data_IF_037808288588
#
_entry.id   IF_037808288588
#
_cell.length_a   1.000
_cell.length_b   1.000
_cell.length_c   1.000
_cell.angle_alpha   90.00
_cell.angle_beta   90.00
_cell.angle_gamma   90.00
#
_symmetry.space_group_name_H-M   'P 1'
#
loop_
_entity.id
_entity.type
_entity.pdbx_description
1 polymer ?
#
# COMPACT_ATOMS: atom_id res chain seq x y z
N UNK A 1 -14.58 4.16 -26.24
CA UNK A 1 -13.33 3.52 -26.32
C UNK A 1 -13.55 3.30 -24.80
N UNK A 2 -14.43 2.29 -24.57
CA UNK A 2 -14.47 1.25 -22.88
C UNK A 2 -14.11 0.16 -23.09
N UNK A 3 -13.27 -0.27 -22.25
CA UNK A 3 -13.35 -1.56 -22.31
C UNK A 3 -11.70 -2.37 -22.55
N UNK A 4 -11.14 -1.50 -23.45
CA UNK A 4 -10.03 -1.96 -24.36
C UNK A 4 -8.68 -1.79 -22.64
N UNK A 5 -8.60 -3.06 -22.19
CA UNK A 5 -6.85 -2.86 -21.40
C UNK A 5 -5.93 -3.26 -22.34
N UNK A 6 -5.31 -2.40 -22.12
CA UNK A 6 -3.81 -2.40 -22.72
C UNK A 6 -3.05 -3.58 -22.12
N UNK A 7 -3.32 -4.63 -20.55
CA UNK A 7 -2.91 -5.57 -19.60
C UNK A 7 -3.35 -6.35 -18.70
N UNK A 8 -4.44 -7.14 -19.83
CA UNK A 8 -5.56 -7.78 -19.52
C UNK A 8 -4.75 -8.92 -18.29
N UNK A 9 -5.68 -8.92 -17.27
CA UNK A 9 -4.79 -10.36 -16.60
C UNK A 9 -4.44 -11.84 -17.18
N UNK A 10 -5.93 -12.08 -18.01
CA UNK A 10 -5.85 -13.00 -18.55
C UNK A 10 -4.55 -13.33 -19.51
N UNK A 11 -3.70 -12.46 -20.06
CA UNK A 11 -2.70 -12.31 -20.98
C UNK A 11 -1.18 -12.20 -20.26
N UNK A 12 -1.23 -10.92 -19.38
CA UNK A 12 -0.45 -10.91 -18.92
C UNK A 12 -0.06 -11.56 -17.22
N UNK A 13 -0.93 -12.05 -16.78
CA UNK A 13 -0.64 -12.77 -15.23
C UNK A 13 0.74 -12.76 -15.19
N UNK A 14 1.85 -13.06 -15.76
CA UNK A 14 3.19 -13.62 -15.94
C UNK A 14 3.97 -12.31 -15.13
N UNK A 15 3.32 -11.44 -15.72
CA UNK A 15 3.99 -9.82 -15.59
C UNK A 15 3.45 -9.69 -14.00
N UNK A 16 2.27 -10.02 -13.52
CA UNK A 16 2.61 -9.69 -12.34
C UNK A 16 2.87 -10.56 -11.33
N UNK A 17 3.05 -11.81 -11.59
CA UNK A 17 3.87 -12.74 -11.21
C UNK A 17 5.38 -12.57 -11.17
N UNK A 18 5.93 -11.74 -12.01
CA UNK A 18 7.30 -11.54 -12.41
C UNK A 18 7.51 -10.24 -11.35
N UNK A 19 6.49 -9.38 -11.68
CA UNK A 19 6.69 -8.27 -10.43
C UNK A 19 6.56 -8.43 -8.71
N UNK A 20 5.63 -9.71 -8.63
CA UNK A 20 5.73 -9.65 -7.63
C UNK A 20 6.99 -10.48 -7.07
N UNK A 21 7.40 -11.58 -7.68
CA UNK A 21 8.75 -12.04 -7.49
C UNK A 21 10.16 -11.01 -7.37
N UNK A 22 10.40 -10.39 -8.55
CA UNK A 22 11.08 -9.21 -7.93
C UNK A 22 10.83 -8.00 -6.97
N UNK A 23 9.75 -8.29 -6.53
CA UNK A 23 9.20 -6.84 -5.68
C UNK A 23 9.67 -7.58 -3.71
N UNK A 24 9.71 -8.82 -3.75
CA UNK A 24 10.27 -10.00 -3.10
C UNK A 24 11.03 -10.06 -2.88
N UNK A 25 11.71 -10.22 -4.09
CA UNK A 25 13.89 -10.22 -4.06
C UNK A 25 14.09 -8.61 -3.34
N UNK A 26 13.61 -8.07 -4.08
CA UNK A 26 14.07 -6.39 -3.01
C UNK A 26 13.77 -6.31 -1.95
N UNK A 27 12.63 -6.46 -1.63
CA UNK A 27 12.35 -6.99 -0.06
C UNK A 27 13.36 -7.65 0.93
N UNK A 28 13.69 -8.49 0.36
CA UNK A 28 14.94 -9.76 1.07
C UNK A 28 15.92 -9.11 0.59
N UNK A 29 16.49 -8.22 0.00
CA UNK A 29 17.66 -8.03 0.27
C UNK A 29 17.85 -6.20 0.79
N UNK A 30 16.31 -5.24 1.19
CA UNK A 30 16.23 -4.50 1.70
C UNK A 30 16.42 -5.10 3.47
N UNK A 31 15.97 -6.09 3.59
CA UNK A 31 16.01 -6.72 5.19
C UNK A 31 17.11 -7.16 5.21
N UNK A 32 17.89 -8.37 4.27
CA UNK A 32 18.95 -8.58 4.74
C UNK A 32 20.03 -8.25 4.54
N UNK A 33 20.22 -7.07 3.59
CA UNK A 33 21.67 -6.28 3.07
C UNK A 33 21.89 -5.25 4.49
N UNK A 34 20.55 -4.91 4.68
CA UNK A 34 20.23 -3.27 5.20
C UNK A 34 19.61 -2.82 6.89
N UNK A 35 18.86 -4.02 7.00
CA UNK A 35 18.61 -4.55 8.72
C UNK A 35 19.58 -5.38 9.41
N UNK A 36 20.11 -4.40 10.06
CA UNK A 36 21.08 -4.93 11.40
C UNK A 36 19.82 -4.91 12.61
N UNK A 37 19.63 -5.79 13.58
CA UNK A 37 18.64 -5.60 14.53
C UNK A 37 19.58 -4.64 15.14
N UNK A 38 18.51 -3.93 15.78
CA UNK A 38 19.18 -2.82 17.37
C UNK A 38 19.66 -1.51 16.43
N UNK A 39 19.85 -0.79 15.21
CA UNK A 39 20.26 -0.22 14.86
C UNK A 39 19.08 0.64 14.25
N UNK A 40 18.67 2.11 14.68
CA UNK A 40 17.53 3.03 13.81
C UNK A 40 18.58 3.21 12.74
N UNK A 41 17.51 3.37 11.46
CA UNK A 41 18.52 3.73 10.65
C UNK A 41 18.56 5.58 10.69
N UNK A 42 20.02 5.80 10.39
CA UNK A 42 20.29 7.25 9.96
C UNK A 42 19.35 7.98 9.17
N UNK A 43 18.97 9.28 9.57
CA UNK A 43 18.54 9.96 8.39
C UNK A 43 19.10 9.77 7.12
N UNK A 44 20.04 10.16 6.75
CA UNK A 44 21.34 9.78 5.24
C UNK A 44 21.22 8.30 4.67
N UNK A 45 20.98 7.48 5.76
CA UNK A 45 20.30 5.75 5.30
C UNK A 45 19.15 5.96 4.69
N UNK A 46 17.93 6.61 5.33
CA UNK A 46 16.60 6.52 4.99
C UNK A 46 16.43 7.69 3.80
N UNK A 47 16.65 9.01 3.44
CA UNK A 47 17.01 9.37 2.18
C UNK A 47 17.63 8.91 1.12
N UNK A 48 18.88 7.80 1.31
CA UNK A 48 19.43 7.03 0.07
C UNK A 48 18.32 6.13 -0.39
N UNK A 49 18.13 5.42 0.70
CA UNK A 49 16.88 4.38 0.32
C UNK A 49 15.64 4.72 -0.44
N UNK A 50 14.76 5.96 0.44
CA UNK A 50 14.25 6.52 -0.71
C UNK A 50 14.39 6.90 -1.73
N UNK A 51 15.72 7.49 -2.38
CA UNK A 51 15.69 7.99 -3.75
C UNK A 51 16.12 6.77 -4.12
N UNK A 52 16.68 5.53 -3.85
CA UNK A 52 17.12 4.41 -4.68
C UNK A 52 15.59 3.85 -5.32
N UNK A 53 14.58 3.52 -4.45
CA UNK A 53 13.26 3.09 -4.55
C UNK A 53 12.74 4.10 -5.51
N UNK A 54 12.64 4.92 -5.49
CA UNK A 54 12.07 6.18 -6.84
C UNK A 54 12.61 6.02 -7.54
N UNK A 55 14.11 5.89 -7.96
CA UNK A 55 14.99 5.92 -8.79
C UNK A 55 14.57 4.16 -9.67
N UNK A 56 13.55 3.19 -8.78
CA UNK A 56 13.55 1.66 -8.97
C UNK A 56 12.27 1.99 -9.49
N UNK A 57 10.79 2.92 -9.33
CA UNK A 57 10.14 3.04 -9.88
C UNK A 57 10.11 3.79 -10.86
N UNK A 58 11.37 5.19 -11.21
CA UNK A 58 11.26 5.30 -12.56
C UNK A 58 11.50 4.39 -13.58
N UNK A 59 12.94 3.19 -13.31
CA UNK A 59 13.32 2.35 -14.03
C UNK A 59 12.42 1.54 -14.66
N UNK A 60 11.36 1.42 -13.94
CA UNK A 60 9.97 0.48 -13.84
C UNK A 60 9.39 1.11 -14.83
N UNK A 61 8.99 2.53 -14.41
CA UNK A 61 8.44 3.37 -15.61
C UNK A 61 9.00 3.51 -16.93
N UNK A 62 10.57 3.41 -17.19
CA UNK A 62 10.75 3.38 -18.49
C UNK A 62 11.21 1.68 -18.99
N UNK A 63 10.99 0.91 -18.47
CA UNK A 63 11.38 -0.45 -18.70
C UNK A 63 9.24 -0.77 -19.31
N UNK A 64 8.73 -0.40 -18.08
CA UNK A 64 7.08 -0.56 -18.66
C UNK A 64 6.78 0.33 -20.19
N UNK A 65 7.60 1.45 -20.58
CA UNK A 65 6.92 2.34 -21.76
C UNK A 65 8.15 1.61 -22.98
N UNK A 66 9.26 1.12 -22.75
CA UNK A 66 10.05 -0.07 -23.76
C UNK A 66 9.07 -1.37 -24.14
N UNK A 67 8.70 -1.76 -23.26
CA UNK A 67 7.69 -3.32 -23.08
C UNK A 67 6.60 -3.03 -24.01
N UNK A 68 5.44 -2.23 -23.64
CA UNK A 68 4.30 -1.48 -24.29
C UNK A 68 5.47 -1.31 -25.65
N UNK A 69 6.14 -0.01 -25.87
CA UNK A 69 6.35 -0.16 -27.70
C UNK A 69 6.51 -1.31 -28.36
N UNK A 70 7.37 -2.46 -27.83
CA UNK A 70 8.00 -3.58 -28.11
C UNK A 70 6.35 -4.74 -28.02
N UNK A 71 5.27 -4.70 -27.44
CA UNK A 71 4.33 -5.62 -27.61
C UNK A 71 3.01 -4.83 -28.11
N UNK A 72 3.07 -3.74 -27.88
CA UNK A 72 1.50 -3.22 -28.72
C UNK A 72 1.34 -3.16 -30.34
N UNK A 73 2.90 -3.51 -30.79
CA UNK A 73 2.61 -3.51 -32.43
C UNK A 73 2.00 -5.06 -32.67
N UNK A 74 2.59 -5.92 -31.51
CA UNK A 74 2.10 -7.68 -32.37
C UNK A 74 0.81 -7.39 -31.77
N UNK A 75 -0.21 -7.17 -31.08
CA UNK A 75 -1.49 -7.18 -30.63
C UNK A 75 -2.63 -6.86 -31.59
N UNK A 76 -3.29 -8.01 -32.49
CA UNK A 76 -4.18 -7.61 -33.60
C UNK A 76 -5.23 -6.78 -33.11
N UNK A 77 -5.70 -6.96 -31.85
CA UNK A 77 -6.84 -5.88 -31.52
C UNK A 77 -6.70 -4.26 -31.53
N UNK A 78 -5.53 -4.11 -31.59
CA UNK A 78 -4.91 -2.90 -31.75
C UNK A 78 -4.06 -2.46 -33.25
N UNK A 79 -4.53 -2.98 -34.48
CA UNK A 79 -4.34 -1.94 -35.56
C UNK A 79 -5.14 -1.17 -35.75
N UNK A 80 -4.19 -0.13 -36.59
CA UNK A 80 -4.04 1.08 -36.69
C UNK A 80 -4.79 2.31 -35.66
N UNK A 81 -4.10 1.94 -34.60
CA UNK A 81 -3.86 2.88 -33.21
C UNK A 81 -2.66 3.51 -33.14
N UNK A 82 -2.14 4.84 -32.60
CA UNK A 82 -0.64 5.09 -32.45
C UNK A 82 -0.28 4.00 -30.77
N UNK A 83 0.64 3.05 -31.85
CA UNK A 83 0.89 2.21 -30.05
C UNK A 83 1.78 3.57 -29.79
N UNK A 84 2.70 3.99 -30.08
CA UNK A 84 3.52 4.94 -29.33
C UNK A 84 3.04 6.04 -28.18
N UNK A 85 1.77 6.58 -28.60
CA UNK A 85 1.06 7.40 -28.13
C UNK A 85 0.42 6.74 -26.72
N UNK A 86 -0.12 5.27 -26.74
CA UNK A 86 -0.45 4.33 -25.87
C UNK A 86 0.43 4.10 -24.87
N UNK A 87 1.68 3.60 -25.88
CA UNK A 87 2.57 3.46 -24.64
C UNK A 87 2.95 4.52 -23.72
N UNK A 88 3.14 5.78 -24.37
CA UNK A 88 3.44 7.09 -23.86
C UNK A 88 2.26 7.13 -22.56
N UNK A 89 1.22 7.41 -22.75
CA UNK A 89 0.30 7.41 -21.84
C UNK A 89 -0.10 7.12 -20.74
N UNK A 90 0.28 5.50 -21.20
CA UNK A 90 0.25 4.31 -19.99
C UNK A 90 1.11 4.54 -19.25
N UNK A 91 2.31 5.19 -19.78
CA UNK A 91 3.07 5.16 -19.15
C UNK A 91 3.80 6.32 -18.21
N UNK A 92 2.49 7.69 -18.68
CA UNK A 92 1.77 8.63 -17.60
C UNK A 92 1.16 8.69 -16.43
N UNK A 93 0.53 7.67 -16.96
CA UNK A 93 -0.87 7.17 -15.94
C UNK A 93 -0.11 6.49 -14.91
N UNK A 94 1.05 5.37 -15.14
CA UNK A 94 2.04 5.00 -14.38
C UNK A 94 2.39 5.66 -13.15
N UNK A 95 3.26 6.69 -13.71
CA UNK A 95 3.75 8.40 -12.98
C UNK A 95 2.78 8.99 -12.32
N UNK A 96 1.58 9.47 -12.96
CA UNK A 96 1.07 9.95 -12.22
C UNK A 96 0.01 8.75 -10.70
N UNK A 97 -0.06 8.01 -11.16
CA UNK A 97 -0.56 7.03 -10.24
C UNK A 97 0.43 6.68 -9.14
N UNK A 98 1.69 6.84 -9.65
CA UNK A 98 2.81 6.48 -8.45
C UNK A 98 2.70 7.29 -7.71
N UNK A 99 3.09 8.58 -8.14
CA UNK A 99 3.07 9.97 -7.37
C UNK A 99 1.53 10.32 -6.44
N UNK A 100 0.45 10.03 -6.70
CA UNK A 100 -0.46 10.53 -5.74
C UNK A 100 -0.58 9.29 -4.79
N UNK A 101 -0.27 8.11 -5.38
CA UNK A 101 -0.19 6.98 -4.38
C UNK A 101 0.93 7.53 -3.19
N UNK A 102 2.02 7.92 -3.63
CA UNK A 102 3.48 8.03 -2.69
C UNK A 102 2.41 9.00 -1.73
N UNK A 103 2.02 10.44 -2.30
CA UNK A 103 1.54 11.52 -1.43
C UNK A 103 0.42 10.75 -0.71
N UNK A 104 -0.37 9.80 -0.65
CA UNK A 104 -1.24 9.59 0.20
C UNK A 104 -1.17 8.82 1.20
N UNK A 105 0.07 7.89 0.56
CA UNK A 105 0.56 6.59 1.84
C UNK A 105 1.28 7.62 2.66
N UNK A 106 2.05 8.90 2.75
CA UNK A 106 2.73 9.82 3.91
C UNK A 106 1.04 9.73 4.56
N UNK A 107 0.31 9.86 4.88
CA UNK A 107 -0.72 9.83 5.67
C UNK A 107 -0.56 8.45 6.44
N UNK A 108 -0.54 7.42 5.78
CA UNK A 108 0.21 6.23 6.43
C UNK A 108 0.85 6.19 7.49
N UNK A 109 2.06 6.97 7.06
CA UNK A 109 3.08 7.00 8.15
C UNK A 109 2.53 7.68 9.07
N UNK A 110 2.53 8.83 9.24
CA UNK A 110 1.37 9.17 10.45
C UNK A 110 1.09 8.56 11.43
N UNK A 111 -0.12 7.70 10.86
CA UNK A 111 -1.03 6.63 11.65
C UNK A 111 0.18 5.61 12.14
N UNK A 112 0.94 5.16 11.30
CA UNK A 112 2.20 4.51 12.28
C UNK A 112 3.13 5.01 12.99
N UNK A 113 3.08 6.24 13.44
CA UNK A 113 4.04 7.06 14.14
C UNK A 113 2.49 7.47 15.55
N UNK A 114 1.62 7.35 15.05
CA UNK A 114 0.62 7.51 16.38
C UNK A 114 0.38 6.41 17.04
N UNK A 115 -0.08 5.35 16.47
CA UNK A 115 0.25 3.98 16.65
C UNK A 115 1.34 3.67 17.55
N UNK A 116 2.34 3.44 17.21
CA UNK A 116 3.41 3.51 18.18
C UNK A 116 3.71 4.29 19.78
N UNK A 117 3.01 5.26 19.42
CA UNK A 117 3.47 6.40 20.19
C UNK A 117 2.40 5.80 21.33
N UNK A 118 1.22 5.07 21.01
CA UNK A 118 -0.27 5.20 21.46
C UNK A 118 0.24 4.19 22.92
N UNK A 119 0.57 2.81 21.79
CA UNK A 119 0.80 1.76 22.40
C UNK A 119 2.38 1.32 23.12
N UNK A 120 2.97 2.51 22.64
CA UNK A 120 4.43 2.56 23.41
C UNK A 120 5.53 1.27 22.78
N UNK A 121 5.32 0.92 21.46
CA UNK A 121 5.92 0.22 20.97
C UNK A 121 7.39 0.28 20.95
N UNK A 122 8.59 -0.23 21.17
CA UNK A 122 9.88 -0.48 21.72
C UNK A 122 10.35 -0.08 20.34
N UNK A 123 10.87 0.49 20.03
CA UNK A 123 12.03 0.97 18.69
C UNK A 123 12.06 -0.14 17.88
N UNK A 124 12.96 -1.73 18.90
CA UNK A 124 13.80 -2.99 18.36
C UNK A 124 12.46 -3.47 17.40
N UNK A 125 11.21 -3.00 17.90
CA UNK A 125 10.15 -4.06 17.54
C UNK A 125 9.31 -3.22 16.49
N UNK A 126 9.38 -1.83 16.47
CA UNK A 126 9.05 -1.62 15.20
C UNK A 126 9.17 -1.63 13.70
N UNK A 127 10.54 -1.82 13.55
CA UNK A 127 11.28 -2.71 12.15
C UNK A 127 9.73 -4.02 11.88
N UNK A 128 10.00 -5.05 12.44
CA UNK A 128 9.24 -6.02 12.46
C UNK A 128 7.55 -5.94 12.49
N UNK A 129 7.30 -4.83 12.98
CA UNK A 129 5.49 -4.56 12.89
C UNK A 129 5.56 -3.62 11.65
N UNK A 130 6.33 -2.59 11.07
CA UNK A 130 6.35 -2.40 9.56
C UNK A 130 6.43 -3.01 8.33
N UNK A 131 6.91 -4.31 8.59
CA UNK A 131 7.87 -5.34 7.41
C UNK A 131 6.35 -6.60 7.74
N UNK A 132 5.74 -6.22 8.56
CA UNK A 132 4.33 -7.42 8.15
C UNK A 132 3.10 -6.18 7.97
N UNK A 133 3.19 -5.11 8.49
CA UNK A 133 2.44 -4.27 7.88
C UNK A 133 2.57 -4.24 6.77
N UNK A 134 3.98 -3.71 5.94
CA UNK A 134 3.41 -3.16 4.34
C UNK A 134 3.11 -4.79 4.28
N UNK A 135 3.40 -5.77 4.59
CA UNK A 135 3.00 -7.27 3.84
C UNK A 135 1.68 -7.70 4.07
N UNK A 136 1.03 -7.48 5.07
CA UNK A 136 -0.32 -6.68 5.07
C UNK A 136 -1.26 -5.68 3.90
N UNK A 137 -0.75 -4.57 3.95
CA UNK A 137 -0.95 -3.65 3.38
C UNK A 137 -0.89 -4.16 1.81
N UNK A 138 0.48 -4.50 1.00
CA UNK A 138 0.23 -5.36 -0.20
C UNK A 138 -0.59 -6.30 -0.42
N UNK A 139 -0.85 -7.28 0.38
CA UNK A 139 -2.04 -8.52 -0.04
C UNK A 139 -3.32 -7.47 0.29
N UNK A 140 -4.09 -6.75 0.96
CA UNK A 140 -5.28 -6.00 1.09
C UNK A 140 -5.41 -5.23 -0.01
N UNK A 141 -4.54 -4.23 -0.63
CA UNK A 141 -4.61 -3.12 -1.83
C UNK A 141 -4.19 -4.51 -3.07
N UNK A 142 -3.69 -5.75 -2.87
CA UNK A 142 -4.06 -6.48 -3.93
C UNK A 142 -5.41 -7.17 -3.95
N UNK A 143 -6.01 -7.20 -3.22
CA UNK A 143 -7.66 -7.66 -2.77
C UNK A 143 -8.49 -6.41 -3.73
N UNK A 144 -8.37 -5.46 -2.91
CA UNK A 144 -9.19 -3.78 -3.18
C UNK A 144 -8.85 -3.60 -4.79
N UNK A 145 -7.66 -3.90 -5.47
CA UNK A 145 -7.44 -3.57 -6.59
C UNK A 145 -8.42 -4.50 -7.58
N UNK A 146 -8.31 -6.02 -7.02
CA UNK A 146 -8.76 -6.83 -7.63
C UNK A 146 -10.68 -6.71 -7.52
N UNK A 147 -11.18 -6.90 -6.58
CA UNK A 147 -11.89 -6.29 -6.79
C UNK A 147 -12.90 -4.74 -7.15
N UNK A 148 -12.27 -3.96 -7.19
CA UNK A 148 -12.02 -2.59 -7.49
C UNK A 148 -12.52 -2.53 -8.99
N UNK A 149 -11.33 -3.15 -9.79
CA UNK A 149 -11.15 -3.63 -11.11
C UNK A 149 -12.53 -3.79 -11.67
N UNK A 150 -13.02 -5.09 -11.26
CA UNK A 150 -14.32 -5.59 -11.35
C UNK A 150 -15.40 -4.27 -11.16
N UNK A 151 -15.49 -3.45 -9.89
CA UNK A 151 -16.95 -2.52 -9.44
C UNK A 151 -16.17 -1.66 -10.30
N UNK A 152 -15.55 -0.95 -10.66
CA UNK A 152 -15.52 0.31 -11.59
C UNK A 152 -15.55 0.18 -13.47
N UNK A 153 -15.41 -1.32 -13.11
CA UNK A 153 -16.54 -1.44 -14.94
C UNK A 153 -17.76 -0.48 -14.94
N UNK A 154 -18.60 -0.38 -13.72
CA UNK A 154 -19.83 0.71 -13.71
C UNK A 154 -19.52 1.62 -13.29
N UNK A 155 -19.83 2.84 -14.04
CA UNK A 155 -18.91 3.96 -14.23
C UNK A 155 -20.19 4.91 -12.95
N UNK A 156 -21.10 4.51 -12.10
CA UNK A 156 -22.19 4.94 -11.38
C UNK A 156 -21.35 4.57 -10.15
N UNK A 157 -20.58 3.80 -9.83
CA UNK A 157 -19.83 3.12 -8.81
C UNK A 157 -18.45 4.51 -8.47
N UNK A 158 -18.20 4.77 -9.12
CA UNK A 158 -16.78 5.87 -9.35
C UNK A 158 -17.49 7.30 -9.12
N UNK A 159 -18.78 7.68 -9.57
CA UNK A 159 -19.77 8.99 -8.64
C UNK A 159 -19.65 8.47 -7.48
N UNK A 160 -20.27 7.40 -7.18
CA UNK A 160 -20.52 7.86 -5.76
C UNK A 160 -19.74 7.69 -4.81
N UNK A 161 -18.38 7.07 -5.20
CA UNK A 161 -17.15 7.07 -4.13
C UNK A 161 -16.52 8.18 -3.75
N UNK A 162 -16.67 9.01 -5.60
CA UNK A 162 -16.20 10.50 -5.04
C UNK A 162 -16.96 11.55 -4.66
N UNK A 163 -18.47 11.52 -4.39
CA UNK A 163 -18.86 11.85 -3.74
C UNK A 163 -18.99 11.91 -2.38
N UNK A 164 -18.95 10.36 -1.54
CA UNK A 164 -18.85 9.56 -0.29
C UNK A 164 -17.06 10.49 -0.19
N UNK A 165 -16.42 10.94 -0.94
CA UNK A 165 -14.96 11.51 -0.49
C UNK A 165 -15.05 13.22 -0.22
N UNK A 166 -16.00 13.54 -1.05
CA UNK A 166 -16.06 15.18 -0.80
C UNK A 166 -17.14 15.18 0.40
N UNK A 167 -17.85 14.25 0.23
CA UNK A 167 -18.44 14.03 2.06
C UNK A 167 -17.95 14.04 3.10
N UNK A 168 -16.51 12.67 3.49
CA UNK A 168 -15.81 12.82 4.51
C UNK A 168 -14.99 13.83 4.11
N UNK A 169 -14.26 14.32 3.31
CA UNK A 169 -13.47 15.90 3.42
C UNK A 169 -14.45 16.72 4.06
N UNK A 170 -15.53 17.27 3.39
CA UNK A 170 -15.80 18.36 4.09
C UNK A 170 -16.18 17.94 6.15
N UNK A 171 -16.98 16.16 6.02
CA UNK A 171 -17.20 16.39 7.65
C UNK A 171 -15.62 16.54 8.31
N UNK A 172 -14.35 16.59 7.67
CA UNK A 172 -12.94 16.27 8.11
C UNK A 172 -12.66 17.94 8.82
N UNK A 173 -13.57 18.72 8.15
CA UNK A 173 -12.94 20.19 7.45
C UNK A 173 -13.75 21.21 8.88
N UNK A 174 -14.94 19.99 8.63
CA UNK A 174 -15.86 20.98 10.16
C UNK A 174 -16.30 20.35 11.78
N UNK A 175 -15.29 19.39 11.57
CA UNK A 175 -15.46 18.28 12.59
C UNK A 175 -14.26 19.61 13.80
N UNK A 176 -14.94 19.62 15.31
CA UNK A 176 -14.48 20.05 16.21
C UNK A 176 -13.33 19.08 16.62
N UNK A 177 -12.24 19.63 16.82
CA UNK A 177 -10.89 18.65 17.36
C UNK A 177 -11.47 18.21 19.08
N UNK A 178 -12.57 17.03 18.94
CA UNK A 178 -12.46 16.35 20.26
C UNK A 178 -11.55 15.54 20.54
N UNK A 179 -10.59 15.08 21.86
CA UNK A 179 -9.58 14.33 22.35
C UNK A 179 -10.68 13.37 22.10
N UNK A 180 -9.97 12.31 21.19
CA UNK A 180 -10.41 10.76 21.12
C UNK A 180 -9.55 10.35 21.72
N UNK A 181 -10.91 9.58 22.97
CA UNK A 181 -10.43 8.64 23.82
C UNK A 181 -10.12 7.23 22.76
N UNK A 182 -8.89 6.83 22.84
CA UNK A 182 -8.55 5.83 21.93
C UNK A 182 -9.03 4.35 22.74
N UNK A 183 -9.24 4.44 24.38
CA UNK A 183 -9.56 3.25 24.76
C UNK A 183 -11.11 2.94 24.49
N UNK A 184 -11.85 3.11 23.92
CA UNK A 184 -12.74 3.58 23.47
C UNK A 184 -12.76 3.10 21.79
N UNK A 185 -11.90 3.25 21.07
CA UNK A 185 -11.74 2.54 20.09
C UNK A 185 -12.19 1.76 19.67
N UNK A 186 -13.52 1.59 18.72
CA UNK A 186 -14.21 0.15 18.16
C UNK A 186 -13.19 -0.87 17.54
N UNK A 187 -11.83 -0.62 17.30
CA UNK A 187 -10.82 -1.44 16.80
C UNK A 187 -10.20 -2.03 17.89
N UNK A 188 -9.79 -1.20 19.41
CA UNK A 188 -9.79 -2.02 19.97
C UNK A 188 -10.84 -2.59 20.93
N UNK A 189 -11.57 -2.52 20.78
CA UNK A 189 -12.92 -2.98 21.96
C UNK A 189 -12.89 -4.21 20.54
N UNK A 190 -13.01 -4.84 19.62
CA UNK A 190 -13.13 -5.39 18.80
C UNK A 190 -12.31 -6.49 19.22
N UNK A 191 -10.67 -6.08 18.95
CA UNK A 191 -9.65 -7.30 19.32
C UNK A 191 -9.95 -7.86 20.73
N UNK A 192 -10.24 -6.72 21.68
CA UNK A 192 -10.25 -7.37 22.88
C UNK A 192 -11.63 -8.68 22.97
N UNK A 193 -12.49 -8.06 22.02
CA UNK A 193 -13.55 -9.53 22.21
C UNK A 193 -13.41 -10.56 21.51
N UNK A 194 -12.37 -10.40 20.72
CA UNK A 194 -12.28 -11.67 19.56
C UNK A 194 -10.46 -12.51 20.34
N UNK A 195 -10.04 -11.63 20.93
CA UNK A 195 -8.88 -12.32 21.75
C UNK A 195 -8.84 -12.17 22.88
N UNK A 196 -8.14 -12.79 24.10
CA UNK A 196 -7.48 -11.96 25.49
C UNK A 196 -5.98 -11.52 25.15
N UNK A 197 -5.82 -10.42 25.32
CA UNK A 197 -4.37 -9.75 24.98
C UNK A 197 -3.41 -9.63 26.62
N UNK A 198 -2.15 -9.91 26.43
CA UNK A 198 -1.27 -9.94 27.43
C UNK A 198 -1.40 -8.57 27.76
N UNK A 199 -0.94 -8.24 29.20
CA UNK A 199 -0.75 -6.98 29.76
C UNK A 199 0.30 -6.04 29.63
N UNK A 200 1.64 -7.30 29.00
CA UNK A 200 2.75 -6.77 28.98
C UNK A 200 3.40 -7.78 27.61
N UNK A 201 4.79 -6.88 26.92
CA UNK A 201 5.26 -7.01 26.01
C UNK A 201 6.14 -8.41 25.87
N UNK A 202 5.96 -8.81 25.83
CA UNK A 202 6.74 -10.72 25.65
C UNK A 202 8.22 -10.52 24.05
N UNK A 203 8.84 -9.57 23.92
CA UNK A 203 9.62 -9.24 23.48
C UNK A 203 9.29 -9.07 21.55
N UNK A 204 9.63 -9.80 21.07
CA UNK A 204 9.22 -9.59 19.69
C UNK A 204 7.54 -10.41 19.30
N UNK A 205 7.03 -11.50 20.15
CA UNK A 205 6.27 -12.09 19.86
C UNK A 205 5.11 -11.22 19.64
N UNK A 206 3.98 -12.08 18.27
CA UNK A 206 2.66 -11.50 18.28
C UNK A 206 1.76 -12.03 19.09
N UNK A 207 1.78 -13.52 19.46
CA UNK A 207 0.78 -14.26 19.80
C UNK A 207 1.87 -15.63 21.03
N UNK A 208 1.23 -15.99 22.11
CA UNK A 208 1.58 -16.55 22.94
C UNK A 208 0.41 -17.24 22.87
N UNK A 209 1.12 -18.78 23.62
CA UNK A 209 0.37 -19.90 24.03
C UNK A 209 0.34 -19.71 25.53
N UNK A 210 -0.86 -19.85 26.54
CA UNK A 210 -0.73 -19.03 27.92
C UNK A 210 -1.81 -20.39 28.56
N UNK A 211 -1.89 -21.70 29.29
CA UNK A 211 -2.66 -22.10 29.55
C UNK A 211 -4.19 -23.07 28.49
N UNK A 212 -2.59 -23.10 27.33
CA UNK A 212 -3.53 -23.86 25.93
C UNK A 212 -4.60 -22.66 25.84
N UNK A 213 -4.38 -21.52 25.84
CA UNK A 213 -5.13 -20.39 24.83
C UNK A 213 -4.29 -19.54 24.07
N UNK A 214 -5.05 -19.01 23.04
CA UNK A 214 -4.13 -18.26 22.61
C UNK A 214 -3.98 -16.60 22.88
N UNK A 215 -3.17 -16.10 23.43
CA UNK A 215 -3.10 -15.07 23.78
C UNK A 215 -2.10 -13.82 22.87
N UNK A 216 -2.68 -12.66 22.19
CA UNK A 216 -2.14 -11.82 21.82
C UNK A 216 -1.68 -10.55 22.15
N UNK A 217 0.09 -10.22 22.10
CA UNK A 217 0.30 -9.25 22.55
C UNK A 217 -0.04 -7.78 22.28
N UNK A 218 0.24 -7.04 22.77
CA UNK A 218 0.09 -5.44 22.32
C UNK A 218 0.83 -5.10 21.08
N UNK A 219 1.91 -6.13 20.45
CA UNK A 219 2.40 -5.99 19.32
C UNK A 219 1.48 -6.34 18.43
N UNK A 220 0.96 -7.31 18.65
CA UNK A 220 -0.25 -7.86 17.42
C UNK A 220 -1.09 -6.86 16.80
N UNK A 221 -2.32 -6.66 18.80
CA UNK A 221 -2.69 -4.91 18.49
C UNK A 221 -2.88 -4.07 17.47
N UNK A 222 -1.34 -3.97 18.14
CA UNK A 222 -0.47 -2.27 17.08
C UNK A 222 -0.81 -2.69 15.62
N UNK A 223 -0.33 -3.52 15.05
CA UNK A 223 -0.08 -4.52 13.44
C UNK A 223 -1.51 -4.52 13.56
N UNK A 224 -2.68 -5.09 14.10
CA UNK A 224 -4.15 -4.98 13.39
C UNK A 224 -4.51 -4.12 13.10
N UNK A 225 -4.54 -2.80 14.06
CA UNK A 225 -4.62 -2.03 13.91
C UNK A 225 -3.76 -0.78 12.45
N UNK A 226 -2.93 -1.12 12.99
CA UNK A 226 -1.98 -0.30 11.22
C UNK A 226 -2.92 -0.81 9.93
N UNK A 227 -2.77 -2.03 10.11
CA UNK A 227 -3.70 -3.28 8.88
C UNK A 227 -5.06 -2.57 8.66
N UNK A 228 -5.34 -2.28 10.22
CA UNK A 228 -7.18 -1.93 9.53
C UNK A 228 -7.37 -0.37 8.94
N UNK A 229 -6.02 0.55 9.84
CA UNK A 229 -6.42 1.63 9.14
C UNK A 229 -6.04 1.48 7.57
N UNK A 230 -4.84 1.06 7.23
CA UNK A 230 -4.42 1.09 6.05
C UNK A 230 -6.09 0.05 4.92
N UNK A 231 -6.68 -0.24 5.21
CA UNK A 231 -7.95 -1.26 4.35
C UNK A 231 -8.88 0.46 4.70
N UNK A 232 -9.34 0.95 5.38
CA UNK A 232 -9.85 2.39 5.38
C UNK A 232 -8.96 3.04 4.63
N UNK A 233 -7.65 3.41 4.39
CA UNK A 233 -6.77 4.12 3.28
C UNK A 233 -7.38 3.80 2.08
N UNK A 234 -7.63 2.35 1.37
CA UNK A 234 -7.65 1.86 0.57
C UNK A 234 -9.14 2.35 0.22
N UNK A 235 -10.09 2.83 1.06
CA UNK A 235 -11.33 3.16 0.89
C UNK A 235 -11.30 4.87 0.04
N UNK A 236 -10.31 5.70 -0.04
CA UNK A 236 -10.04 6.65 -0.57
C UNK A 236 -8.74 6.60 -1.80
N UNK A 237 -7.48 5.86 -1.48
CA UNK A 237 -6.47 5.74 -2.38
C UNK A 237 -7.29 4.61 -3.62
N UNK A 238 -8.13 3.63 -3.38
CA UNK A 238 -8.86 3.12 -4.61
C UNK A 238 -9.39 3.66 -5.85
N UNK A 239 -10.51 4.45 -5.38
CA UNK A 239 -11.23 5.60 -6.47
C UNK A 239 -10.00 6.49 -7.01
N UNK A 240 -9.19 7.43 -6.37
CA UNK A 240 -8.68 8.29 -6.99
C UNK A 240 -7.93 7.67 -7.71
N UNK A 241 -7.04 6.42 -7.86
CA UNK A 241 -6.03 5.66 -8.86
C UNK A 241 -6.83 5.66 -9.95
N UNK A 242 -8.17 4.71 -9.56
CA UNK A 242 -9.03 4.34 -10.91
C UNK A 242 -9.69 5.03 -11.45
N UNK A 243 -9.14 6.48 -10.82
CA UNK A 243 -9.72 7.93 -11.59
C UNK A 243 -8.59 8.45 -12.66
N UNK A 244 -7.43 7.81 -12.48
CA UNK A 244 -6.29 8.28 -13.83
C UNK A 244 -5.88 7.01 -14.77
N UNK A 245 -7.07 6.02 -14.04
CA UNK A 245 -6.14 4.67 -15.28
C UNK A 245 -6.85 3.42 -14.98
N UNK A 246 -7.72 2.80 -15.60
CA UNK A 246 -8.35 2.02 -15.83
C UNK A 246 -7.53 0.38 -15.74
N UNK A 247 -6.05 0.38 -16.08
CA UNK A 247 -5.44 -0.74 -16.33
C UNK A 247 -5.16 -1.01 -14.85
N UNK A 248 -5.76 -2.47 -14.21
CA UNK A 248 -5.22 -2.59 -12.37
C UNK A 248 -3.75 -3.11 -12.68
N UNK A 249 -2.94 -3.27 -13.62
CA UNK A 249 -1.94 -3.67 -13.79
C UNK A 249 -0.74 -2.67 -13.47
N UNK A 250 -1.48 -0.90 -13.82
CA UNK A 250 -0.92 0.32 -13.23
C UNK A 250 -1.14 0.27 -12.11
N UNK A 251 -2.10 0.29 -11.59
CA UNK A 251 -3.01 0.68 -10.57
C UNK A 251 -1.96 -0.18 -9.53
N UNK A 252 -1.99 -1.49 -9.70
CA UNK A 252 -1.35 -2.73 -8.89
C UNK A 252 0.12 -2.11 -8.07
N UNK A 253 1.15 -1.80 -9.68
CA UNK A 253 2.43 -1.41 -9.50
C UNK A 253 2.98 -0.15 -9.14
N UNK A 254 2.27 0.56 -9.38
CA UNK A 254 2.29 2.16 -8.98
C UNK A 254 2.20 2.50 -7.43
N UNK A 255 1.18 1.52 -7.09
CA UNK A 255 0.76 1.57 -5.61
C UNK A 255 1.65 0.84 -4.48
N UNK A 256 2.06 -0.11 -5.18
CA UNK A 256 3.16 -1.22 -4.17
C UNK A 256 4.56 -0.18 -4.52
N UNK A 257 4.95 0.54 -5.47
CA UNK A 257 6.43 1.22 -5.73
C UNK A 257 6.10 2.28 -4.41
N UNK A 258 4.74 2.41 -4.46
CA UNK A 258 4.62 4.19 -3.49
C UNK A 258 4.62 3.20 -2.06
N UNK A 259 4.16 2.50 -1.52
CA UNK A 259 4.06 1.78 -0.11
C UNK A 259 5.46 1.40 -0.10
N UNK A 260 5.87 1.24 -0.87
CA UNK A 260 7.54 0.97 -0.40
C UNK A 260 8.76 1.41 -0.30
N UNK A 261 8.99 2.89 -1.00
CA UNK A 261 9.58 3.50 -1.04
C UNK A 261 9.20 4.57 0.35
N UNK A 262 7.76 4.81 0.48
CA UNK A 262 7.27 5.21 1.57
C UNK A 262 8.34 4.71 2.88
N UNK A 263 8.33 3.31 3.09
CA UNK A 263 8.78 2.89 4.76
C UNK A 263 10.14 3.29 4.95
N UNK A 264 11.37 3.67 4.29
CA UNK A 264 12.35 4.35 4.26
C UNK A 264 12.29 5.60 4.92
N UNK A 265 11.33 6.26 4.66
CA UNK A 265 10.38 7.90 5.41
C UNK A 265 10.39 7.97 7.01
N UNK A 266 9.97 6.40 7.24
CA UNK A 266 9.30 6.18 8.87
C UNK A 266 10.48 6.93 9.49
N UNK A 267 11.84 6.53 8.84
CA UNK A 267 13.00 6.70 10.14
C UNK A 267 13.64 7.67 10.04
N UNK A 268 12.77 8.98 9.22
CA UNK A 268 13.33 10.13 9.16
C UNK A 268 12.79 11.28 10.56
#
# INVERSE_FOLDING_TARGET
>A
MGDLLLLPFAEYWWAYVGFIAALLVILAFDLGVFSKPGTLPSLRSAIIRSVIFILLALAFNYGLYQFLLFELPNRPDLVGMDHAQLARDTSLEFLAGYVVEYALAIDNVFVFVAVFSYFAVPAQYQQKVLFYGIMGAILFRALFISLGSILMQYGWVVAIFGIFLILTGLKILFLPEKPIDPSRNPVILGIKKLFPVTPAYHQDKFWLEIDGKTWVTPLFVALAFIEFSDIIFAIDSVPAIFALTNEPFIVFTSNIFAIIGLRSLFFV
#
